data_IF_650696639410
#
_entry.id   IF_650696639410
#
_cell.length_a   1.000
_cell.length_b   1.000
_cell.length_c   1.000
_cell.angle_alpha   90.00
_cell.angle_beta   90.00
_cell.angle_gamma   90.00
#
_symmetry.space_group_name_H-M   'P 1'
#
loop_
_entity.id
_entity.type
_entity.pdbx_description
1 polymer ?
#
# COMPACT_ATOMS: atom_id res chain seq x y z
N UNK A 1 -10.97 -11.88 25.92
CA UNK A 1 -10.52 -9.91 25.68
C UNK A 1 -9.96 -10.10 24.05
N UNK A 2 -10.56 -9.19 23.28
CA UNK A 2 -9.51 -8.34 21.90
C UNK A 2 -8.61 -7.92 22.12
N UNK A 3 -7.23 -8.13 22.46
CA UNK A 3 -6.04 -7.00 22.34
C UNK A 3 -6.12 -5.86 21.50
N UNK A 4 -6.19 -4.71 21.83
CA UNK A 4 -5.70 -3.36 21.71
C UNK A 4 -4.81 -3.48 19.85
N UNK A 5 -3.91 -4.23 20.05
CA UNK A 5 -3.00 -4.49 18.79
C UNK A 5 -4.08 -5.32 17.83
N UNK A 6 -4.55 -5.82 18.15
CA UNK A 6 -5.47 -6.99 17.10
C UNK A 6 -6.78 -6.15 16.10
N UNK A 7 -7.08 -5.18 17.24
CA UNK A 7 -8.18 -4.32 16.70
C UNK A 7 -7.47 -3.44 15.80
N UNK A 8 -6.46 -2.60 16.04
CA UNK A 8 -5.82 -1.57 15.26
C UNK A 8 -5.44 -2.40 14.10
N UNK A 9 -4.75 -3.68 14.03
CA UNK A 9 -4.25 -4.72 12.59
C UNK A 9 -5.45 -5.03 12.31
N UNK A 10 -6.83 -5.40 12.56
CA UNK A 10 -7.99 -5.49 11.94
C UNK A 10 -8.28 -4.15 11.11
N UNK A 11 -8.13 -2.93 11.51
CA UNK A 11 -9.41 -1.71 11.40
C UNK A 11 -8.25 -0.80 10.70
N UNK A 12 -7.05 -1.17 10.39
CA UNK A 12 -6.11 -0.66 9.06
C UNK A 12 -5.90 0.98 9.40
N UNK A 13 -5.86 1.48 10.61
CA UNK A 13 -5.63 3.05 10.89
C UNK A 13 -4.37 3.17 11.62
N UNK A 14 -3.87 4.26 10.30
CA UNK A 14 -1.95 4.14 10.50
C UNK A 14 -1.96 5.49 11.77
N UNK A 15 -2.77 5.97 12.03
CA UNK A 15 -2.56 6.98 13.45
C UNK A 15 -2.82 6.10 14.93
N UNK A 16 -3.86 5.39 13.95
CA UNK A 16 -4.15 4.41 15.72
C UNK A 16 -2.94 3.35 16.57
N UNK A 17 -1.95 2.78 15.08
CA UNK A 17 -1.05 2.27 15.52
C UNK A 17 0.44 2.89 16.65
N UNK A 18 -0.05 3.81 15.99
CA UNK A 18 1.34 5.01 16.43
C UNK A 18 1.05 5.36 17.69
N UNK A 19 -0.20 5.71 18.13
CA UNK A 19 -0.64 6.42 19.33
C UNK A 19 -1.00 5.38 20.56
N UNK A 20 -1.08 3.71 20.15
CA UNK A 20 -1.16 2.82 20.80
C UNK A 20 0.07 2.83 21.55
N UNK A 21 0.57 2.14 20.45
CA UNK A 21 2.45 2.04 20.64
C UNK A 21 3.02 2.88 21.78
N UNK A 22 2.77 4.53 21.57
CA UNK A 22 2.83 5.48 22.44
C UNK A 22 2.21 5.39 23.95
N UNK A 23 1.05 4.55 23.65
CA UNK A 23 0.08 4.58 24.98
C UNK A 23 0.87 3.56 25.80
N UNK A 24 0.80 2.25 25.14
CA UNK A 24 1.29 1.09 25.66
C UNK A 24 2.40 0.18 24.56
N UNK A 25 3.27 0.73 25.20
CA UNK A 25 4.34 0.08 24.64
C UNK A 25 4.75 -1.35 24.82
N UNK A 26 4.52 -2.35 25.57
CA UNK A 26 3.67 -3.28 25.81
C UNK A 26 3.69 -4.29 24.91
N UNK A 27 2.32 -3.29 24.37
CA UNK A 27 1.90 -4.42 23.20
C UNK A 27 2.37 -4.92 22.16
N UNK A 28 3.33 -4.22 21.86
CA UNK A 28 4.60 -5.00 20.49
C UNK A 28 4.58 -6.33 21.13
N UNK A 29 4.68 -6.82 22.68
CA UNK A 29 5.05 -8.16 22.83
C UNK A 29 4.39 -8.68 22.66
N UNK A 30 2.72 -8.43 22.90
CA UNK A 30 1.34 -9.09 22.85
C UNK A 30 0.99 -9.91 21.64
N UNK A 31 1.15 -11.12 22.08
CA UNK A 31 1.09 -12.16 21.48
C UNK A 31 0.17 -12.93 20.77
N UNK A 32 -0.89 -11.82 21.23
CA UNK A 32 -2.35 -12.52 21.21
C UNK A 32 -3.24 -12.62 19.71
N UNK A 33 -4.15 -13.87 19.79
CA UNK A 33 -4.29 -14.55 18.49
C UNK A 33 -6.12 -14.21 18.74
N UNK A 34 -6.53 -13.50 17.43
CA UNK A 34 -8.17 -13.80 17.71
C UNK A 34 -9.17 -15.07 17.12
N UNK A 35 -10.28 -14.68 17.33
CA UNK A 35 -10.76 -16.38 17.37
C UNK A 35 -10.64 -16.93 16.53
N UNK A 36 -9.96 -16.83 15.32
CA UNK A 36 -10.05 -17.46 13.92
C UNK A 36 -8.65 -17.79 14.18
N UNK A 37 -7.73 -17.54 14.91
CA UNK A 37 -6.35 -17.79 15.35
C UNK A 37 -5.46 -16.96 14.27
N UNK A 38 -5.57 -15.81 13.91
CA UNK A 38 -4.88 -14.92 12.96
C UNK A 38 -4.01 -13.80 14.23
N UNK A 39 -2.90 -13.94 13.92
CA UNK A 39 -2.16 -12.71 14.36
C UNK A 39 -2.50 -11.10 13.98
N UNK A 40 -2.12 -11.16 14.55
CA UNK A 40 -2.06 -9.04 14.13
C UNK A 40 -1.08 -8.98 12.63
N UNK A 41 -0.44 -9.86 12.40
CA UNK A 41 0.46 -10.41 11.01
C UNK A 41 -0.77 -10.59 9.87
N UNK A 42 -1.32 -11.18 10.27
CA UNK A 42 -2.05 -11.94 9.61
C UNK A 42 -3.58 -11.03 9.44
N UNK A 43 -3.91 -10.28 10.58
CA UNK A 43 -4.91 -9.30 10.15
C UNK A 43 -4.90 -8.66 9.17
N UNK A 44 -2.96 -7.99 9.70
CA UNK A 44 -2.84 -7.28 8.32
C UNK A 44 -2.42 -6.87 7.10
N UNK A 45 -2.31 -8.66 7.00
CA UNK A 45 -2.06 -9.28 5.72
C UNK A 45 -3.14 -9.16 4.65
N UNK A 46 -3.97 -9.75 5.35
CA UNK A 46 -5.69 -9.59 4.95
C UNK A 46 -6.59 -8.74 4.16
N UNK A 47 -6.43 -8.41 2.61
CA UNK A 47 -7.21 -7.67 1.93
C UNK A 47 -8.63 -8.08 2.44
N UNK A 48 -9.40 -7.21 2.94
CA UNK A 48 -10.82 -7.28 3.85
C UNK A 48 -12.23 -6.31 2.35
N UNK A 49 -12.78 -6.78 2.45
CA UNK A 49 -14.18 -5.77 1.94
C UNK A 49 -14.83 -4.73 2.19
N UNK A 50 -14.61 -4.64 3.55
CA UNK A 50 -14.56 -3.54 4.37
C UNK A 50 -13.72 -2.66 4.28
N UNK A 51 -13.61 -1.51 3.69
CA UNK A 51 -13.05 -0.28 3.36
C UNK A 51 -13.12 0.72 4.03
N UNK A 52 -12.73 0.99 5.02
CA UNK A 52 -12.90 2.41 6.29
C UNK A 52 -12.66 3.91 4.94
N UNK A 53 -11.54 3.28 4.58
CA UNK A 53 -11.35 4.31 3.36
C UNK A 53 -11.07 4.78 2.02
N UNK A 54 -11.54 5.72 1.15
CA UNK A 54 -12.35 5.34 0.12
C UNK A 54 -10.92 5.51 -1.15
N UNK A 55 -9.90 4.19 -1.08
CA UNK A 55 -8.89 5.21 -1.90
C UNK A 55 -9.02 5.13 -3.25
N UNK A 56 -8.22 6.19 -4.29
CA UNK A 56 -8.97 6.79 -5.82
C UNK A 56 -8.61 4.99 -6.63
N UNK A 57 -7.85 4.47 -6.65
CA UNK A 57 -7.67 3.10 -7.68
C UNK A 57 -7.13 2.14 -6.92
N UNK A 58 -6.73 1.15 -7.03
CA UNK A 58 -6.70 -0.35 -7.10
C UNK A 58 -5.10 -0.42 -6.94
N UNK A 59 -4.23 0.86 -7.44
CA UNK A 59 -2.71 0.60 -7.25
C UNK A 59 -2.45 1.47 -6.07
N UNK A 60 -3.19 2.38 -5.80
CA UNK A 60 -3.06 3.32 -4.95
C UNK A 60 -3.83 2.36 -3.31
N UNK A 61 -4.75 1.66 -3.57
CA UNK A 61 -5.02 0.58 -2.74
C UNK A 61 -3.51 -0.15 -2.01
N UNK A 62 -3.27 -0.88 -3.43
CA UNK A 62 -1.93 -1.88 -3.17
C UNK A 62 -1.22 -1.28 -2.62
N UNK A 63 -0.45 -0.02 -2.71
CA UNK A 63 0.42 0.94 -2.40
C UNK A 63 0.08 1.09 -0.56
N UNK A 64 -1.20 0.92 -0.47
CA UNK A 64 -1.11 1.71 1.10
C UNK A 64 -1.32 0.48 1.62
N UNK A 65 -1.90 -0.61 1.34
CA UNK A 65 -1.58 -1.99 1.99
C UNK A 65 -0.63 -2.64 2.09
N UNK A 66 0.40 -2.20 1.13
CA UNK A 66 1.42 -2.75 1.45
C UNK A 66 2.45 -1.92 2.42
N UNK A 67 2.25 -0.64 2.63
CA UNK A 67 2.55 0.30 3.30
C UNK A 67 2.18 -0.01 4.84
N UNK A 68 0.98 -0.60 5.36
CA UNK A 68 0.36 -0.51 6.48
C UNK A 68 0.65 -2.44 6.96
N UNK A 69 0.76 -3.20 5.96
CA UNK A 69 1.76 -4.51 6.32
C UNK A 69 3.07 -4.48 6.61
N UNK A 70 3.91 -3.67 6.34
CA UNK A 70 5.24 -3.24 5.98
C UNK A 70 5.46 -2.60 7.40
N UNK A 71 4.50 -1.58 8.28
CA UNK A 71 4.27 -0.29 9.22
C UNK A 71 4.22 -2.08 10.43
N UNK A 72 3.07 -2.53 10.40
CA UNK A 72 2.42 -3.98 11.43
C UNK A 72 3.75 -4.93 11.58
N UNK A 73 4.59 -5.46 10.62
CA UNK A 73 5.37 -6.14 10.39
C UNK A 73 6.46 -5.55 11.38
N UNK A 74 6.99 -4.03 10.88
CA UNK A 74 8.10 -3.40 11.54
C UNK A 74 7.86 -3.33 13.26
N UNK A 75 6.76 -3.27 13.79
CA UNK A 75 6.12 -2.84 14.96
C UNK A 75 6.03 -4.13 16.06
N UNK A 76 6.53 -5.27 15.40
CA UNK A 76 6.31 -6.60 16.24
C UNK A 76 7.86 -7.10 16.24
N UNK A 77 8.78 -7.61 17.52
CA UNK A 77 9.30 -7.77 17.09
C UNK A 77 9.94 -9.76 16.21
N UNK A 78 10.98 -9.64 15.30
CA UNK A 78 11.41 -10.73 14.46
C UNK A 78 11.22 -11.93 15.02
N UNK A 79 11.10 -12.40 16.16
CA UNK A 79 11.10 -13.33 17.05
C UNK A 79 9.74 -14.30 16.20
N UNK A 80 8.62 -13.13 16.26
CA UNK A 80 7.34 -13.51 16.32
C UNK A 80 6.25 -13.88 14.53
N UNK A 81 7.43 -13.51 13.53
CA UNK A 81 7.29 -14.16 12.20
C UNK A 81 6.68 -15.29 12.38
N UNK A 82 7.53 -15.86 12.51
CA UNK A 82 7.18 -17.80 12.49
C UNK A 82 6.35 -18.52 13.33
N UNK A 83 6.07 -17.94 14.25
CA UNK A 83 4.89 -18.29 15.40
C UNK A 83 3.66 -18.57 14.87
N UNK A 84 3.19 -18.10 14.03
CA UNK A 84 1.98 -17.97 13.73
C UNK A 84 1.92 -18.94 12.22
N UNK A 85 1.44 -19.66 12.41
CA UNK A 85 0.59 -20.20 11.10
C UNK A 85 -0.44 -20.92 10.89
N UNK A 86 -1.11 -19.70 10.70
CA UNK A 86 -2.88 -20.30 10.08
C UNK A 86 -3.11 -20.92 9.59
N UNK A 87 -3.87 -22.27 9.32
CA UNK A 87 -3.82 -23.36 8.17
C UNK A 87 -3.05 -23.26 6.91
N UNK A 88 -1.43 -23.38 8.21
CA UNK A 88 -0.28 -23.57 7.46
C UNK A 88 0.34 -22.45 6.68
N UNK A 89 -0.51 -21.69 6.43
CA UNK A 89 0.50 -20.17 5.73
C UNK A 89 0.96 -19.09 7.01
N UNK A 90 2.14 -18.68 5.94
CA UNK A 90 2.47 -17.71 6.34
C UNK A 90 1.35 -16.12 6.14
N UNK A 91 1.96 -15.19 7.32
CA UNK A 91 1.28 -13.81 6.55
C UNK A 91 1.46 -13.33 5.22
N UNK A 92 2.74 -13.61 5.20
CA UNK A 92 3.31 -13.26 3.64
C UNK A 92 2.65 -14.19 2.70
N UNK A 93 2.01 -15.07 2.69
CA UNK A 93 1.53 -16.05 1.83
C UNK A 93 -0.08 -15.20 2.02
N UNK A 94 -0.75 -15.08 2.89
CA UNK A 94 -1.75 -14.59 3.37
C UNK A 94 -2.08 -13.34 2.12
N UNK A 95 -1.09 -12.31 2.46
CA UNK A 95 -1.04 -10.87 1.79
C UNK A 95 -0.76 -11.07 0.61
N UNK A 96 -0.08 -11.97 -0.29
CA UNK A 96 0.38 -12.38 -1.59
C UNK A 96 -1.41 -13.04 -2.22
N UNK A 97 -1.81 -13.98 -1.66
CA UNK A 97 -2.93 -14.30 -2.20
C UNK A 97 -4.10 -13.24 -2.30
N UNK A 98 -4.38 -12.90 -0.74
CA UNK A 98 -5.80 -12.07 -1.11
C UNK A 98 -5.60 -10.29 -1.41
N UNK A 99 -3.91 -10.31 -1.69
CA UNK A 99 -4.17 -8.84 -3.29
C UNK A 99 -4.37 -8.97 -4.42
N UNK A 100 -3.96 -10.53 -4.82
CA UNK A 100 -4.02 -10.83 -6.16
C UNK A 100 -4.73 -9.36 -7.28
N UNK A 101 -6.27 -9.85 -6.64
CA UNK A 101 -7.13 -8.35 -7.81
C UNK A 101 -6.56 -7.56 -7.76
N UNK A 102 -5.89 -7.09 -6.53
CA UNK A 102 -5.32 -4.97 -6.68
C UNK A 102 -4.47 -5.61 -6.92
N UNK A 103 -3.42 -6.47 -6.92
CA UNK A 103 -2.17 -6.15 -8.36
C UNK A 103 -2.45 -6.40 -9.73
N UNK A 104 -3.59 -7.37 -10.00
CA UNK A 104 -3.71 -7.22 -11.48
C UNK A 104 -4.67 -6.00 -12.20
N UNK A 105 -5.26 -5.23 -11.17
CA UNK A 105 -6.51 -4.19 -11.71
C UNK A 105 -5.34 -2.79 -11.50
N UNK A 106 -4.64 -2.75 -10.40
CA UNK A 106 -3.56 -2.14 -9.66
C UNK A 106 -2.54 -1.49 -11.48
N UNK A 107 -2.01 -2.97 -12.02
CA UNK A 107 -1.30 -2.80 -13.15
C UNK A 107 -1.65 -2.50 -14.05
N UNK A 108 -2.91 -2.61 -14.47
CA UNK A 108 -3.52 -2.32 -15.90
C UNK A 108 -4.22 -0.80 -15.35
N UNK A 109 -4.53 -0.57 -14.25
CA UNK A 109 -4.58 1.25 -14.38
C UNK A 109 -3.21 1.79 -14.39
N UNK A 110 -2.41 1.72 -14.21
CA UNK A 110 -0.93 2.01 -14.21
C UNK A 110 -0.73 1.94 -15.56
N UNK A 111 -0.84 0.91 -16.25
CA UNK A 111 -0.29 0.74 -17.49
C UNK A 111 -1.05 1.84 -18.67
N UNK A 112 -2.41 2.09 -18.32
CA UNK A 112 -3.52 2.86 -18.94
C UNK A 112 -2.82 4.65 -18.55
N UNK A 113 -2.79 4.75 -17.68
CA UNK A 113 -2.36 5.93 -17.31
C UNK A 113 -0.73 6.22 -17.79
N UNK A 114 0.25 5.02 -17.34
CA UNK A 114 1.61 5.45 -18.60
C UNK A 114 1.75 5.51 -20.09
N UNK A 115 0.61 5.24 -20.44
CA UNK A 115 0.08 5.66 -21.71
C UNK A 115 -0.25 6.43 -22.71
N UNK A 116 -1.56 7.16 -21.41
CA UNK A 116 -2.03 8.38 -21.33
C UNK A 116 -0.74 9.27 -21.63
N UNK A 117 -0.05 9.66 -19.88
CA UNK A 117 1.07 10.20 -20.11
C UNK A 117 2.00 10.42 -20.85
N UNK A 118 2.21 9.17 -21.47
CA UNK A 118 3.31 9.69 -22.80
C UNK A 118 2.65 10.18 -23.95
N UNK A 119 1.81 10.28 -24.68
CA UNK A 119 0.95 10.82 -25.73
C UNK A 119 0.95 12.66 -25.26
N UNK A 120 0.23 12.58 -23.87
CA UNK A 120 0.62 13.98 -23.69
C UNK A 120 2.15 14.56 -23.06
N UNK A 121 2.86 13.72 -22.69
CA UNK A 121 4.51 14.28 -22.82
C UNK A 121 4.95 14.61 -24.17
N UNK A 122 4.75 13.59 -25.16
CA UNK A 122 4.94 13.88 -26.93
C UNK A 122 4.53 15.17 -27.55
N UNK A 123 3.07 15.57 -27.08
CA UNK A 123 2.51 16.87 -27.42
C UNK A 123 3.44 17.83 -26.46
N UNK A 124 3.92 18.03 -25.29
CA UNK A 124 4.39 18.98 -24.65
C UNK A 124 6.19 18.74 -25.02
N UNK A 125 6.55 17.97 -25.54
CA UNK A 125 7.53 17.89 -26.40
C UNK A 125 7.94 18.23 -27.47
N UNK A 126 6.45 17.99 -28.51
CA UNK A 126 6.60 18.82 -30.15
C UNK A 126 6.85 20.15 -29.56
N UNK A 127 5.43 20.70 -28.84
CA UNK A 127 5.02 22.30 -28.44
C UNK A 127 6.48 23.32 -28.41
N UNK A 128 6.93 22.69 -27.16
CA UNK A 128 8.21 23.22 -26.91
C UNK A 128 9.46 22.93 -27.68
N UNK A 129 9.27 21.82 -29.28
CA UNK A 129 10.55 22.07 -29.98
C UNK A 129 10.22 22.81 -31.21
N UNK A 130 9.07 23.14 -31.68
CA UNK A 130 8.31 23.89 -32.66
C UNK A 130 8.39 25.25 -32.09
N UNK A 131 8.06 25.56 -31.18
CA UNK A 131 7.91 26.86 -30.54
C UNK A 131 10.04 27.25 -30.43
N UNK A 132 11.35 26.45 -30.14
CA UNK A 132 12.22 26.68 -29.81
C UNK A 132 12.93 26.84 -31.40
N UNK A 133 12.50 26.27 -32.54
CA UNK A 133 12.65 26.14 -33.49
C UNK A 133 12.18 27.76 -34.61
N UNK A 134 10.72 27.66 -34.13
CA UNK A 134 10.13 28.92 -35.28
C UNK A 134 10.56 30.00 -34.59
N UNK A 135 10.50 30.46 -33.15
CA UNK A 135 10.59 31.92 -32.72
C UNK A 135 11.72 32.30 -32.94
N UNK A 136 12.50 32.93 -33.50
CA UNK A 136 13.39 33.16 -34.04
C UNK A 136 12.85 34.51 -34.54
N UNK A 137 12.39 35.30 -34.28
CA UNK A 137 12.38 36.96 -34.88
C UNK A 137 13.82 37.38 -35.27
N UNK A 138 14.15 37.56 -36.28
CA UNK A 138 15.30 37.72 -36.55
C UNK A 138 16.17 36.53 -37.61
N UNK A 139 16.05 37.17 -38.93
CA UNK A 139 16.60 36.73 -40.01
C UNK A 139 17.80 37.87 -40.60
N UNK A 140 18.83 36.66 -40.69
CA UNK A 140 20.03 37.85 -40.66
C UNK A 140 19.84 38.74 -41.63
N UNK A 141 20.85 39.98 -42.11
CA UNK A 141 20.05 40.94 -43.04
C UNK A 141 20.03 40.81 -44.43
N UNK A 142 18.99 41.08 -45.16
CA UNK A 142 19.58 41.36 -46.52
C UNK A 142 18.11 41.25 -47.03
#
# INVERSE_FOLDING_TARGET
>A
MVSPILIVAKMGVTEMIEKILDMYPVAIHDVDIDINGNSALHLAATYRRFKPWRVPSAAMQMQWEYRWYKLVKNSVPPNFYGCYKKDGKTAKQVFIDTHAPLVKEGGKWLTKTAESCSVVAALVATVAFTTSTYAIPGGPDQ
#
